data_IF_340677677404
#
_entry.id   IF_340677677404
#
_cell.length_a   1.000
_cell.length_b   1.000
_cell.length_c   1.000
_cell.angle_alpha   90.00
_cell.angle_beta   90.00
_cell.angle_gamma   90.00
#
_symmetry.space_group_name_H-M   'P 1'
#
loop_
_entity.id
_entity.type
_entity.pdbx_description
1 polymer ?
#
# COMPACT_ATOMS: atom_id res chain seq x y z
N UNK A 1 12.33 -3.01 11.83
CA UNK A 1 12.53 -4.40 11.57
C UNK A 1 11.78 -5.93 12.37
N UNK A 2 12.71 -5.74 13.72
CA UNK A 2 12.84 -6.82 14.51
C UNK A 2 11.33 -6.42 15.36
N UNK A 3 11.37 -5.22 15.86
CA UNK A 3 10.15 -4.50 16.64
C UNK A 3 8.62 -4.98 15.64
N UNK A 4 8.35 -4.81 14.81
CA UNK A 4 7.48 -5.42 13.93
C UNK A 4 7.35 -6.57 14.12
N UNK A 5 8.26 -7.47 13.57
CA UNK A 5 8.32 -8.61 13.95
C UNK A 5 7.70 -9.56 14.84
N UNK A 6 7.91 -9.32 15.96
CA UNK A 6 7.49 -9.41 17.65
C UNK A 6 6.25 -8.94 18.25
N UNK A 7 5.69 -8.10 17.81
CA UNK A 7 4.46 -6.95 17.46
C UNK A 7 4.59 -5.58 18.92
N UNK A 8 5.72 -5.74 18.79
CA UNK A 8 6.47 -4.47 19.48
C UNK A 8 5.99 -3.05 18.47
N UNK A 9 4.92 -2.63 18.13
CA UNK A 9 4.68 -2.15 16.77
C UNK A 9 4.94 -0.27 17.94
N UNK A 10 4.28 0.10 18.56
CA UNK A 10 4.81 1.16 19.95
C UNK A 10 6.55 1.10 19.79
N UNK A 11 7.51 0.45 19.97
CA UNK A 11 8.87 0.50 19.99
C UNK A 11 9.05 0.82 18.60
N UNK A 12 8.70 -0.29 17.16
CA UNK A 12 8.98 -0.17 16.09
C UNK A 12 8.84 1.54 15.55
N UNK A 13 7.82 2.01 16.74
CA UNK A 13 7.29 3.79 15.75
C UNK A 13 8.43 4.52 16.42
N UNK A 14 8.36 4.30 17.59
CA UNK A 14 9.38 5.70 18.57
C UNK A 14 10.54 5.24 17.87
N UNK A 15 11.21 3.71 17.60
CA UNK A 15 12.92 3.81 17.37
C UNK A 15 12.44 4.71 15.36
N UNK A 16 11.77 4.44 14.63
CA UNK A 16 11.90 5.07 13.03
C UNK A 16 11.29 6.31 13.23
N UNK A 17 10.33 7.34 14.11
CA UNK A 17 10.30 8.80 14.33
C UNK A 17 11.88 9.21 15.17
N UNK A 18 12.36 8.52 15.91
CA UNK A 18 14.12 8.69 16.50
C UNK A 18 15.09 8.73 15.12
N UNK A 19 14.85 7.89 14.30
CA UNK A 19 15.40 8.18 12.75
C UNK A 19 15.35 8.79 11.95
N UNK A 20 14.06 9.24 11.88
CA UNK A 20 13.95 10.59 11.33
C UNK A 20 14.26 11.92 11.96
N UNK A 21 14.34 11.93 13.30
CA UNK A 21 14.92 12.91 13.92
C UNK A 21 16.28 13.29 13.90
N UNK A 22 16.71 12.36 13.88
CA UNK A 22 18.88 11.80 13.53
C UNK A 22 19.05 12.35 12.27
N UNK A 23 18.32 11.84 11.38
CA UNK A 23 18.56 12.23 9.91
C UNK A 23 18.52 13.95 9.58
N UNK A 24 17.62 14.41 10.34
CA UNK A 24 17.37 15.80 9.84
C UNK A 24 18.60 16.67 10.82
N UNK A 25 18.84 16.06 12.32
CA UNK A 25 19.60 16.58 12.80
C UNK A 25 21.12 16.47 11.63
N UNK A 26 21.64 15.30 11.75
CA UNK A 26 22.54 15.69 10.74
C UNK A 26 22.32 16.05 9.47
N UNK A 27 21.62 16.33 9.08
CA UNK A 27 21.50 17.20 7.54
C UNK A 27 21.74 18.84 8.26
N UNK A 28 21.27 18.98 9.53
CA UNK A 28 21.35 20.44 10.06
C UNK A 28 22.98 20.56 10.20
N UNK A 29 23.36 19.50 10.46
CA UNK A 29 24.74 19.58 11.30
C UNK A 29 26.05 20.06 10.25
N UNK A 30 25.84 19.19 8.70
CA UNK A 30 26.17 19.16 7.44
C UNK A 30 26.37 20.57 6.83
N UNK A 31 24.73 20.64 6.77
CA UNK A 31 24.43 22.27 5.87
C UNK A 31 24.78 21.81 4.21
N UNK A 32 25.81 23.11 3.99
CA UNK A 32 25.62 22.97 2.33
C UNK A 32 27.03 22.42 1.96
N UNK A 33 28.13 21.43 3.42
CA UNK A 33 29.21 21.03 3.30
C UNK A 33 29.10 19.97 2.02
N UNK A 34 29.94 19.06 1.67
CA UNK A 34 29.91 18.09 0.88
C UNK A 34 29.64 16.60 1.91
N UNK A 35 28.26 16.16 1.54
CA UNK A 35 28.41 14.82 2.03
C UNK A 35 29.24 13.78 2.02
N UNK A 36 30.26 13.23 2.99
CA UNK A 36 30.65 11.44 2.83
C UNK A 36 30.09 10.83 1.92
N UNK A 37 30.76 9.88 1.17
CA UNK A 37 30.66 8.76 0.38
C UNK A 37 30.62 7.36 1.17
N UNK A 38 29.89 6.65 1.01
CA UNK A 38 29.96 5.26 1.64
C UNK A 38 29.79 4.46 0.21
N UNK A 39 30.74 4.00 0.06
CA UNK A 39 31.16 3.52 -1.33
C UNK A 39 30.55 4.05 -2.70
N UNK A 40 29.83 3.62 -3.63
CA UNK A 40 29.08 3.97 -4.54
C UNK A 40 27.97 5.13 -4.29
N UNK A 41 27.33 4.88 -2.57
CA UNK A 41 26.22 6.13 -2.60
C UNK A 41 26.70 7.24 -1.91
N UNK A 42 26.53 8.16 -2.22
CA UNK A 42 26.37 9.11 -1.78
C UNK A 42 25.38 9.25 0.05
N UNK A 43 25.78 9.84 0.68
CA UNK A 43 25.03 9.82 2.19
C UNK A 43 23.89 11.27 2.09
N UNK A 44 22.95 10.24 2.10
CA UNK A 44 21.97 11.75 1.71
C UNK A 44 21.03 11.25 2.92
N UNK A 45 20.91 12.75 3.80
CA UNK A 45 19.35 12.70 4.88
C UNK A 45 18.36 12.10 4.31
N UNK A 46 17.49 12.03 2.87
CA UNK A 46 16.71 11.63 2.54
C UNK A 46 16.93 10.00 2.25
N UNK A 47 17.79 9.13 2.21
CA UNK A 47 17.51 7.74 1.86
C UNK A 47 16.65 6.84 2.45
N UNK A 48 16.65 7.36 3.86
CA UNK A 48 16.32 6.65 5.02
C UNK A 48 14.75 6.84 5.51
N UNK A 49 14.76 8.64 5.10
CA UNK A 49 13.19 9.02 5.15
C UNK A 49 11.68 8.19 5.26
N UNK A 50 12.09 8.00 3.94
CA UNK A 50 10.68 7.16 3.17
C UNK A 50 10.66 5.78 3.56
N UNK A 51 11.62 5.21 4.12
CA UNK A 51 11.80 3.86 4.44
C UNK A 51 11.37 3.85 6.25
N UNK A 52 11.64 4.83 6.97
CA UNK A 52 11.48 5.18 7.74
C UNK A 52 9.99 5.48 8.19
N UNK A 53 9.55 6.32 7.41
CA UNK A 53 7.97 6.71 7.62
C UNK A 53 7.10 5.64 7.01
N UNK A 54 7.31 4.78 6.20
CA UNK A 54 6.56 3.46 6.14
C UNK A 54 6.35 2.39 6.75
N UNK A 55 7.69 2.43 7.80
CA UNK A 55 7.89 1.92 8.63
C UNK A 55 6.67 1.79 10.44
N UNK A 56 6.75 3.46 10.12
CA UNK A 56 5.86 3.76 11.54
C UNK A 56 4.73 3.91 10.78
N UNK A 57 4.03 4.06 9.18
CA UNK A 57 2.80 4.11 9.02
C UNK A 57 2.09 2.49 8.97
N UNK A 58 3.07 1.57 8.78
CA UNK A 58 2.94 0.20 9.27
C UNK A 58 2.64 -0.41 10.40
N UNK A 59 3.64 0.10 11.69
CA UNK A 59 3.64 -0.32 12.53
C UNK A 59 2.07 0.23 13.31
N UNK A 60 2.12 1.48 12.94
CA UNK A 60 0.63 2.29 13.18
C UNK A 60 -0.01 1.70 12.94
N UNK A 61 -0.50 1.22 11.62
CA UNK A 61 -1.97 0.65 11.02
C UNK A 61 -1.83 -0.90 12.12
N UNK A 62 -0.48 -1.95 12.32
CA UNK A 62 -1.38 -2.82 13.08
C UNK A 62 -1.36 -2.47 14.70
N UNK A 63 -1.00 -1.98 15.20
CA UNK A 63 -1.53 -0.88 16.35
C UNK A 63 -3.03 -0.58 16.30
N UNK A 64 -3.72 -0.07 14.96
CA UNK A 64 -4.64 0.17 15.28
C UNK A 64 -4.63 2.36 15.39
N UNK A 65 -3.49 2.51 15.39
CA UNK A 65 -3.07 3.97 15.21
C UNK A 65 -3.21 5.05 13.89
N UNK A 66 -5.17 4.58 13.50
CA UNK A 66 -5.36 5.64 12.25
C UNK A 66 -4.59 7.27 11.94
N UNK A 67 -5.05 7.96 12.64
CA UNK A 67 -4.06 9.16 12.58
C UNK A 67 -2.66 9.05 12.47
N UNK A 68 -1.90 8.72 12.77
CA UNK A 68 -0.58 8.36 12.90
C UNK A 68 -0.21 7.46 11.51
N UNK A 69 -1.09 6.43 10.88
CA UNK A 69 -0.57 5.99 9.98
C UNK A 69 -0.99 6.24 8.91
N UNK A 70 -2.04 7.39 8.25
CA UNK A 70 -2.29 7.71 7.71
C UNK A 70 -1.76 9.54 7.37
N UNK A 71 -1.04 10.01 8.65
CA UNK A 71 -0.22 10.97 8.53
C UNK A 71 1.20 10.62 7.66
N UNK A 72 1.94 9.65 8.07
CA UNK A 72 3.33 9.38 7.63
C UNK A 72 2.93 8.71 6.33
N UNK A 73 1.77 8.09 5.84
CA UNK A 73 1.43 7.48 4.51
C UNK A 73 1.24 8.91 3.78
N UNK A 74 0.96 10.06 3.87
CA UNK A 74 0.64 11.29 3.42
C UNK A 74 1.68 11.80 2.99
N UNK A 75 2.78 12.01 4.13
CA UNK A 75 4.46 12.29 4.03
C UNK A 75 4.93 11.89 3.94
N UNK A 76 5.06 10.64 3.03
CA UNK A 76 5.56 9.66 2.51
C UNK A 76 5.16 10.22 0.81
N UNK A 77 3.81 9.90 0.42
CA UNK A 77 3.56 10.42 -0.85
C UNK A 77 3.54 11.63 -1.04
N UNK A 78 3.76 12.69 -0.88
CA UNK A 78 3.68 14.00 -0.64
C UNK A 78 5.50 14.39 -0.99
N UNK A 79 6.45 13.42 -0.22
CA UNK A 79 8.03 13.83 -0.53
C UNK A 79 8.17 13.22 -2.33
N UNK A 80 7.36 12.40 -2.27
CA UNK A 80 7.71 11.77 -3.75
C UNK A 80 7.14 12.27 -4.96
N UNK A 81 5.72 13.10 -5.04
CA UNK A 81 4.90 13.27 -6.37
C UNK A 81 5.47 14.67 -6.52
N UNK A 82 6.91 15.42 -6.01
CA UNK A 82 7.62 16.89 -6.72
C UNK A 82 8.21 16.25 -7.21
N UNK A 83 8.82 14.97 -8.09
CA UNK A 83 9.77 14.63 -8.57
C UNK A 83 9.46 13.79 -9.91
N UNK A 84 8.11 14.04 -10.62
CA UNK A 84 7.59 13.94 -11.77
C UNK A 84 7.40 12.36 -11.14
N UNK A 85 6.58 11.48 -12.48
CA UNK A 85 5.93 10.34 -11.89
C UNK A 85 6.70 9.06 -11.50
N UNK A 86 5.94 8.63 -10.57
CA UNK A 86 6.72 7.81 -9.97
C UNK A 86 6.73 6.43 -10.48
N UNK A 87 8.10 5.95 -10.37
CA UNK A 87 8.32 4.75 -10.85
C UNK A 87 9.18 3.73 -9.97
N UNK A 88 8.69 2.25 -10.08
CA UNK A 88 9.11 1.21 -9.56
C UNK A 88 8.70 1.41 -8.07
N UNK A 89 9.52 0.94 -6.66
CA UNK A 89 8.72 1.34 -5.55
C UNK A 89 8.46 2.14 -5.13
N UNK A 90 8.79 3.31 -6.05
CA UNK A 90 7.82 4.57 -5.25
C UNK A 90 6.65 4.88 -5.67
N UNK A 91 6.01 3.65 -6.58
CA UNK A 91 4.54 4.22 -6.64
C UNK A 91 3.45 3.23 -5.56
N UNK A 92 4.37 2.39 -4.99
CA UNK A 92 3.98 1.79 -3.76
C UNK A 92 3.76 2.88 -3.00
N UNK A 93 4.68 4.05 -2.54
CA UNK A 93 4.72 4.27 -1.15
C UNK A 93 3.92 6.02 -1.82
N UNK A 94 3.56 6.67 -3.12
CA UNK A 94 2.43 7.15 -3.79
C UNK A 94 0.91 6.65 -3.10
N UNK A 95 0.56 5.19 -3.56
CA UNK A 95 -0.99 4.81 -3.24
C UNK A 95 -0.67 4.25 -1.91
N UNK A 96 0.56 4.51 -0.91
CA UNK A 96 0.07 3.91 0.48
C UNK A 96 -0.69 4.83 1.17
N UNK A 97 -1.24 6.24 1.00
CA UNK A 97 -2.47 6.81 1.93
C UNK A 97 -3.50 6.57 1.30
N UNK A 98 -4.20 5.71 -0.04
CA UNK A 98 -5.38 5.43 -0.41
C UNK A 98 -5.40 3.91 0.06
N UNK A 99 -4.27 3.05 0.44
CA UNK A 99 -4.18 1.70 0.98
C UNK A 99 -4.75 2.35 2.55
N UNK A 100 -3.91 2.73 2.96
CA UNK A 100 -3.79 2.87 4.11
C UNK A 100 -5.43 3.79 4.84
N UNK A 101 -5.81 4.46 3.83
CA UNK A 101 -7.21 5.11 4.51
C UNK A 101 -8.52 4.00 4.28
N UNK A 102 -8.31 2.85 3.14
CA UNK A 102 -8.84 1.75 3.05
C UNK A 102 -9.06 1.29 4.52
N UNK A 103 -7.60 0.76 4.65
CA UNK A 103 -7.88 -0.03 6.34
C UNK A 103 -8.15 0.53 7.59
N UNK A 104 -8.69 1.63 7.43
CA UNK A 104 -8.84 2.71 8.50
C UNK A 104 -10.52 3.00 7.79
N UNK A 105 -10.80 2.30 7.05
CA UNK A 105 -12.63 2.44 6.63
C UNK A 105 -12.72 4.07 6.16
N UNK A 106 -11.79 4.70 5.57
CA UNK A 106 -12.70 6.56 5.56
C UNK A 106 -12.84 6.36 3.92
N UNK A 107 -13.98 5.84 3.72
CA UNK A 107 -15.00 5.88 2.66
C UNK A 107 -14.83 6.87 1.89
N UNK A 108 -15.03 7.72 2.53
CA UNK A 108 -15.83 9.43 1.66
C UNK A 108 -14.65 9.92 1.47
N UNK A 109 -13.40 9.65 2.12
CA UNK A 109 -11.82 10.28 1.64
C UNK A 109 -10.96 9.53 0.43
N UNK A 110 -11.73 8.06 0.34
CA UNK A 110 -11.08 7.41 -0.74
C UNK A 110 -11.99 7.67 -2.24
N UNK A 111 -13.57 8.04 -1.97
CA UNK A 111 -14.03 8.54 -2.87
C UNK A 111 -13.96 9.59 -3.74
N UNK A 112 -13.16 10.29 -2.86
CA UNK A 112 -12.92 12.13 -3.49
C UNK A 112 -11.78 12.39 -3.93
N UNK A 113 -10.72 10.96 -4.29
CA UNK A 113 -9.42 10.83 -4.64
C UNK A 113 -9.86 11.08 -6.30
N UNK A 114 -9.02 12.12 -6.96
CA UNK A 114 -9.00 12.64 -8.40
C UNK A 114 -7.89 11.49 -8.72
N UNK A 115 -8.13 11.64 -9.99
CA UNK A 115 -7.27 10.64 -10.54
C UNK A 115 -5.48 11.14 -10.94
N UNK A 116 -3.99 11.02 -11.01
CA UNK A 116 -2.88 11.88 -10.98
C UNK A 116 -2.68 11.84 -12.53
N UNK A 117 -2.42 13.22 -13.27
CA UNK A 117 -2.19 13.09 -14.49
C UNK A 117 -1.41 12.10 -14.93
N UNK A 118 -0.55 12.32 -14.66
CA UNK A 118 0.99 11.30 -15.31
C UNK A 118 0.91 9.82 -13.77
N UNK A 119 -0.83 9.39 -14.32
CA UNK A 119 -0.22 8.13 -13.58
C UNK A 119 0.07 6.63 -14.29
N UNK A 120 0.38 5.68 -13.34
CA UNK A 120 0.86 4.37 -14.01
C UNK A 120 -0.27 3.20 -14.15
N UNK A 121 -0.28 2.29 -14.80
CA UNK A 121 -1.11 1.30 -14.71
C UNK A 121 -1.17 0.55 -12.89
N UNK A 122 -0.09 0.81 -12.15
CA UNK A 122 -0.10 0.45 -10.96
C UNK A 122 -0.78 1.14 -10.32
N UNK A 123 -0.74 2.75 -10.04
CA UNK A 123 -1.53 4.07 -8.99
C UNK A 123 -2.78 3.68 -10.03
N UNK A 124 -3.90 3.21 -11.27
CA UNK A 124 -4.76 3.43 -11.59
C UNK A 124 -5.53 2.31 -10.96
N UNK A 125 -4.71 0.72 -11.26
CA UNK A 125 -4.90 -0.14 -10.37
C UNK A 125 -5.73 -0.60 -9.20
N UNK A 126 -4.32 0.25 -8.47
CA UNK A 126 -5.38 0.37 -6.60
C UNK A 126 -5.68 1.43 -6.51
N UNK A 127 -5.79 2.67 -7.12
CA UNK A 127 -6.77 3.49 -7.09
C UNK A 127 -8.49 2.72 -7.43
N UNK A 128 -8.37 2.20 -8.21
CA UNK A 128 -9.95 1.24 -8.75
C UNK A 128 -10.38 0.37 -7.41
N UNK A 129 -9.05 -0.20 -7.01
CA UNK A 129 -9.14 -1.04 -6.06
C UNK A 129 -9.96 -0.62 -5.20
N UNK A 130 -9.28 0.63 -4.34
CA UNK A 130 -9.53 0.99 -3.28
C UNK A 130 -11.18 1.90 -3.25
N UNK A 131 -11.25 2.54 -4.14
CA UNK A 131 -12.50 2.96 -4.58
C UNK A 131 -14.05 1.83 -4.93
N UNK A 132 -13.61 1.05 -5.45
CA UNK A 132 -14.18 -0.60 -5.59
C UNK A 132 -14.75 -0.94 -3.68
N UNK A 133 -13.65 -0.81 -3.30
CA UNK A 133 -13.78 -1.73 -2.17
C UNK A 133 -14.40 -0.54 -1.38
N UNK A 134 -14.51 0.64 -1.15
CA UNK A 134 -15.23 2.01 -0.94
C UNK A 134 -16.65 1.98 -0.96
N UNK A 135 -17.25 1.54 -2.83
CA UNK A 135 -18.67 1.37 -3.18
C UNK A 135 -18.88 0.01 -2.11
N UNK A 136 -18.25 -0.86 -2.42
CA UNK A 136 -18.77 -1.91 -1.87
C UNK A 136 -19.53 -1.51 -0.25
N UNK A 137 -18.54 -1.31 0.67
CA UNK A 137 -18.69 -0.38 1.66
C UNK A 137 -19.93 0.48 1.85
N UNK A 138 -20.40 0.78 0.95
CA UNK A 138 -21.67 1.86 0.58
C UNK A 138 -22.68 0.85 0.02
N UNK A 139 -22.51 0.19 -0.37
CA UNK A 139 -23.66 -0.84 -0.88
C UNK A 139 -24.03 -0.45 -2.23
N UNK A 140 -23.14 0.06 -2.59
CA UNK A 140 -22.86 0.57 -4.61
C UNK A 140 -22.74 -0.48 -5.48
N UNK A 141 -22.76 -1.77 -5.31
CA UNK A 141 -22.32 -3.13 -5.78
C UNK A 141 -22.26 -3.08 -7.06
N UNK A 142 -23.15 -2.28 -8.06
CA UNK A 142 -22.84 -1.76 -9.28
C UNK A 142 -21.70 -1.40 -9.79
N UNK A 143 -21.55 -0.22 -8.91
CA UNK A 143 -20.15 0.82 -8.84
C UNK A 143 -19.08 -0.15 -8.29
N UNK A 144 -19.22 -0.80 -7.47
CA UNK A 144 -17.83 -1.64 -7.13
C UNK A 144 -17.19 -2.74 -8.28
N UNK A 145 -18.51 -3.50 -9.08
CA UNK A 145 -18.11 -4.25 -10.07
C UNK A 145 -17.71 -3.66 -11.02
N UNK A 146 -18.11 -2.17 -11.60
CA UNK A 146 -17.47 -1.31 -12.59
C UNK A 146 -15.89 -1.10 -12.21
N UNK A 147 -15.25 -1.10 -10.95
CA UNK A 147 -14.24 -0.61 -10.38
C UNK A 147 -13.48 -2.16 -10.96
N UNK A 148 -14.42 -3.57 -10.86
CA UNK A 148 -13.59 -4.86 -10.60
C UNK A 148 -13.39 -4.36 -12.10
N UNK A 149 -14.03 -4.43 -13.11
CA UNK A 149 -14.10 -4.72 -14.73
C UNK A 149 -12.74 -3.63 -14.93
N UNK A 150 -12.36 -2.40 -14.05
CA UNK A 150 -11.43 -1.32 -14.68
C UNK A 150 -10.48 -2.10 -14.06
N UNK A 151 -9.67 -2.59 -12.92
CA UNK A 151 -8.49 -3.70 -12.55
C UNK A 151 -8.26 -4.48 -14.01
N UNK A 152 -9.53 -5.02 -14.10
CA UNK A 152 -8.73 -6.40 -15.16
C UNK A 152 -8.82 -5.69 -16.44
N UNK A 153 -9.10 -4.71 -16.85
CA UNK A 153 -8.73 -4.11 -17.89
C UNK A 153 -7.29 -3.48 -18.07
N UNK A 154 -7.01 -2.98 -16.39
CA UNK A 154 -5.33 -2.55 -16.58
C UNK A 154 -4.41 -3.51 -16.88
N UNK A 155 -4.42 -4.80 -15.70
CA UNK A 155 -4.07 -5.69 -15.44
C UNK A 155 -3.42 -6.41 -16.92
N UNK A 156 -4.76 -6.32 -17.83
CA UNK A 156 -4.65 -6.96 -19.00
C UNK A 156 -3.48 -6.29 -19.82
N UNK A 157 -3.28 -4.89 -19.94
CA UNK A 157 -2.47 -3.74 -20.57
C UNK A 157 -0.70 -4.55 -20.00
N UNK A 158 0.01 -4.24 -21.86
CA UNK A 158 0.98 -4.49 -22.14
C UNK A 158 2.29 -4.10 -21.07
N UNK A 159 2.09 -3.01 -20.30
CA UNK A 159 3.18 -2.57 -19.85
C UNK A 159 3.13 -3.42 -18.06
N UNK A 160 2.22 -3.74 -17.74
CA UNK A 160 1.58 -4.34 -16.63
C UNK A 160 3.10 -5.35 -16.14
N UNK A 161 3.28 -6.34 -17.57
CA UNK A 161 4.09 -7.24 -17.31
C UNK A 161 5.86 -7.02 -16.94
N UNK A 162 6.05 -5.89 -17.20
CA UNK A 162 7.62 -5.59 -17.41
C UNK A 162 7.70 -4.59 -16.09
N UNK A 163 6.59 -3.85 -15.48
CA UNK A 163 6.97 -3.05 -14.64
C UNK A 163 6.55 -3.04 -13.05
N UNK A 164 7.31 -3.04 -12.48
CA UNK A 164 7.44 -3.78 -11.06
C UNK A 164 6.97 -2.08 -10.11
N UNK A 165 5.94 -2.66 -8.99
CA UNK A 165 5.96 -1.26 -8.27
C UNK A 165 6.42 -1.37 -5.90
N UNK A 166 6.81 -2.42 -6.27
CA UNK A 166 8.07 -3.35 -5.24
C UNK A 166 9.25 -3.98 -5.51
N UNK A 167 9.42 -5.18 -4.80
CA UNK A 167 9.53 -6.64 -5.54
C UNK A 167 8.97 -7.48 -5.67
N UNK A 168 7.88 -7.26 -5.80
CA UNK A 168 6.66 -7.76 -6.40
C UNK A 168 6.07 -7.44 -7.55
N UNK A 169 5.72 -8.18 -8.89
CA UNK A 169 5.42 -7.21 -10.36
C UNK A 169 4.26 -6.57 -9.88
N UNK A 170 4.14 -5.49 -11.21
CA UNK A 170 2.84 -5.02 -10.83
C UNK A 170 1.56 -5.76 -11.53
N UNK A 171 1.85 -7.12 -12.61
CA UNK A 171 0.64 -8.04 -12.58
C UNK A 171 0.35 -8.44 -11.20
N UNK A 172 1.02 -9.02 -10.60
CA UNK A 172 0.82 -9.74 -9.25
C UNK A 172 0.01 -9.10 -8.32
N UNK A 173 0.07 -7.89 -7.80
CA UNK A 173 -0.29 -6.90 -6.84
C UNK A 173 -1.49 -6.45 -7.74
N UNK A 174 -1.91 -6.41 -8.86
CA UNK A 174 -3.21 -5.85 -9.19
C UNK A 174 -4.04 -7.32 -9.36
N UNK A 175 -3.61 -8.16 -9.80
CA UNK A 175 -3.76 -9.68 -9.40
C UNK A 175 -4.55 -10.03 -8.20
N UNK A 176 -3.70 -9.52 -6.82
CA UNK A 176 -4.18 -9.51 -5.33
C UNK A 176 -5.12 -8.40 -5.57
N UNK A 177 -5.33 -7.46 -5.92
CA UNK A 177 -6.23 -6.42 -5.85
C UNK A 177 -7.61 -6.59 -6.45
N UNK A 178 -7.78 -7.50 -7.82
CA UNK A 178 -8.98 -7.94 -8.33
C UNK A 178 -9.47 -9.26 -7.34
N UNK A 179 -8.48 -10.16 -6.95
CA UNK A 179 -9.26 -11.34 -6.03
C UNK A 179 -9.70 -10.80 -4.76
N UNK A 180 -8.89 -9.63 -4.20
CA UNK A 180 -9.80 -8.76 -3.11
C UNK A 180 -10.65 -8.43 -3.34
N UNK A 181 -10.83 -7.48 -4.08
CA UNK A 181 -12.59 -6.82 -4.63
C UNK A 181 -13.15 -8.17 -5.08
N UNK A 182 -13.42 -8.80 -5.71
CA UNK A 182 -14.01 -9.95 -6.13
C UNK A 182 -14.44 -10.48 -5.14
N UNK A 183 -14.19 -10.89 -4.49
CA UNK A 183 -14.61 -11.64 -2.61
C UNK A 183 -15.36 -10.68 -2.26
N UNK A 184 -14.59 -9.33 -2.11
CA UNK A 184 -15.43 -8.22 -1.37
C UNK A 184 -16.95 -8.16 -1.63
N UNK A 185 -17.13 -8.35 -2.92
CA UNK A 185 -18.56 -7.91 -4.05
C UNK A 185 -19.53 -8.97 -3.50
N UNK A 186 -18.53 -10.44 -3.40
CA UNK A 186 -19.39 -11.40 -3.45
C UNK A 186 -19.56 -11.88 -1.55
N UNK A 187 -18.82 -11.23 -0.97
CA UNK A 187 -19.38 -11.09 0.26
C UNK A 187 -20.57 -10.29 0.61
N UNK A 188 -20.14 -9.39 0.08
CA UNK A 188 -21.27 -8.43 0.20
C UNK A 188 -23.05 -8.62 -0.69
N UNK A 189 -22.58 -9.26 -1.33
CA UNK A 189 -23.75 -10.08 -2.14
C UNK A 189 -24.33 -11.27 -1.43
N UNK A 190 -23.53 -11.74 -0.58
CA UNK A 190 -24.35 -12.86 0.09
C UNK A 190 -23.78 -14.23 -0.92
N UNK A 191 -22.90 -14.11 -1.67
CA UNK A 191 -21.84 -15.22 -2.03
C UNK A 191 -21.09 -15.86 -0.96
N UNK A 192 -20.57 -16.13 -0.14
CA UNK A 192 -20.10 -16.32 0.71
C UNK A 192 -18.48 -17.75 -0.19
N UNK A 193 -19.48 -18.29 -0.86
CA UNK A 193 -18.70 -19.60 -1.52
C UNK A 193 -17.89 -18.84 -2.64
N UNK A 194 -18.29 -18.10 -2.88
CA UNK A 194 -17.46 -17.38 -4.38
C UNK A 194 -16.01 -16.88 -3.40
N UNK A 195 -16.81 -15.60 -2.59
CA UNK A 195 -16.10 -14.81 -1.33
C UNK A 195 -14.63 -15.52 -1.27
N UNK A 196 -15.05 -16.97 -0.62
CA UNK A 196 -13.57 -18.03 -0.11
C UNK A 196 -12.75 -18.13 -0.88
N UNK A 197 -13.80 -18.57 -1.91
CA UNK A 197 -12.77 -19.09 -3.65
C UNK A 197 -12.07 -18.19 -4.15
N UNK A 198 -12.54 -16.76 -3.98
CA UNK A 198 -11.58 -15.54 -4.53
C UNK A 198 -10.66 -15.18 -3.76
N UNK A 199 -10.65 -15.23 -2.50
CA UNK A 199 -9.69 -15.55 -1.23
C UNK A 199 -8.92 -15.99 -1.10
N UNK A 200 -8.92 -17.12 -1.17
CA UNK A 200 -7.96 -18.36 -1.27
C UNK A 200 -7.19 -18.87 -2.97
N UNK A 201 -7.63 -17.74 -3.69
CA UNK A 201 -6.75 -17.30 -4.83
C UNK A 201 -5.79 -16.36 -4.57
N UNK A 202 -6.20 -15.20 -3.96
CA UNK A 202 -5.32 -14.44 -3.32
C UNK A 202 -4.63 -14.56 -2.58
N UNK A 203 -4.63 -15.73 -1.33
CA UNK A 203 -3.81 -16.22 -0.28
C UNK A 203 -2.81 -16.75 -1.29
N UNK A 204 -2.64 -17.81 -1.85
CA UNK A 204 -2.02 -18.65 -3.15
C UNK A 204 -1.05 -17.92 -3.79
N UNK A 205 -1.37 -16.42 -4.42
CA UNK A 205 -0.81 -15.68 -5.06
C UNK A 205 -0.01 -14.82 -4.23
N UNK A 206 -0.43 -14.45 -3.10
CA UNK A 206 0.36 -13.80 -1.98
C UNK A 206 1.07 -14.76 -1.70
N UNK A 207 1.51 -15.94 -1.24
CA UNK A 207 2.45 -16.63 -1.00
C UNK A 207 3.71 -16.51 -2.04
N UNK A 208 3.61 -16.31 -3.39
CA UNK A 208 4.72 -16.17 -3.98
C UNK A 208 5.34 -15.10 -4.20
N UNK A 209 4.85 -14.22 -3.94
CA UNK A 209 5.74 -13.02 -3.59
C UNK A 209 6.53 -13.06 -2.83
N UNK A 210 7.73 -11.94 -3.35
CA UNK A 210 9.10 -11.89 -2.47
C UNK A 210 8.89 -11.36 -1.19
N UNK A 211 9.84 -11.55 -0.30
CA UNK A 211 9.74 -11.22 0.91
C UNK A 211 9.69 -9.46 1.02
N UNK A 212 9.54 -8.57 1.58
CA UNK A 212 9.87 -7.03 1.86
C UNK A 212 9.10 -6.92 2.91
N UNK A 213 10.20 -5.86 3.72
CA UNK A 213 9.25 -5.03 4.77
C UNK A 213 9.30 -3.65 4.57
N UNK A 214 8.33 -3.09 4.84
CA UNK A 214 7.18 -3.65 4.86
C UNK A 214 6.67 -4.21 3.38
N UNK A 215 5.75 -5.20 3.95
CA UNK A 215 4.82 -6.10 2.55
C UNK A 215 4.46 -5.15 1.34
N UNK A 216 4.72 -5.81 0.31
CA UNK A 216 4.38 -4.95 -0.74
C UNK A 216 2.76 -4.83 -1.13
N UNK A 217 2.38 -6.10 -0.73
CA UNK A 217 0.69 -6.18 -0.47
C UNK A 217 0.52 -5.42 1.17
N UNK A 218 -0.25 -4.52 1.55
CA UNK A 218 -0.56 -4.13 2.71
C UNK A 218 -1.41 -4.41 4.00
N UNK A 219 -2.34 -5.68 3.54
CA UNK A 219 -3.00 -6.12 4.39
C UNK A 219 -3.02 -7.75 4.25
N UNK A 220 -2.79 -8.64 4.37
CA UNK A 220 -2.68 -10.06 4.03
C UNK A 220 -3.96 -10.85 3.79
N UNK A 221 -3.77 -11.59 2.26
CA UNK A 221 -5.39 -11.88 2.07
C UNK A 221 -5.77 -12.75 2.78
N UNK A 222 -5.03 -13.62 3.87
CA UNK A 222 -5.32 -14.56 4.95
C UNK A 222 -6.87 -14.10 5.74
N UNK A 223 -6.51 -12.38 5.73
CA UNK A 223 -7.60 -11.48 6.90
C UNK A 223 -8.88 -11.69 6.24
N UNK A 224 -9.33 -11.71 5.07
CA UNK A 224 -10.02 -11.42 4.30
C UNK A 224 -11.03 -12.64 4.11
N UNK A 225 -9.94 -13.83 4.10
CA UNK A 225 -10.11 -15.25 3.62
C UNK A 225 -10.72 -15.62 5.17
N UNK A 226 -10.25 -15.34 6.47
CA UNK A 226 -10.41 -15.50 7.59
C UNK A 226 -11.67 -15.10 8.14
N UNK A 227 -12.23 -13.44 7.57
CA UNK A 227 -13.40 -13.03 8.11
C UNK A 227 -14.51 -13.60 6.84
N UNK A 228 -14.26 -14.16 6.06
CA UNK A 228 -15.52 -15.02 5.13
C UNK A 228 -15.42 -16.59 5.35
N UNK A 229 -14.74 -16.95 6.18
CA UNK A 229 -14.88 -18.22 6.88
C UNK A 229 -15.74 -18.13 8.02
N UNK A 230 -15.63 -16.87 8.84
CA UNK A 230 -16.13 -16.96 9.82
C UNK A 230 -17.74 -16.68 9.85
N UNK A 231 -18.14 -16.13 8.74
CA UNK A 231 -19.19 -16.18 8.41
C UNK A 231 -20.37 -16.60 7.37
N UNK A 232 -19.44 -18.52 7.52
CA UNK A 232 -19.88 -19.40 6.65
C UNK A 232 -20.25 -20.24 7.54
#
# INVERSE_FOLDING_TARGET
HIFVRVGQYQRAIDNNLRSLAVDKQFAEYWGDLPLPTIGPYPLSHKIHAGHALDFVRYAATMQGSSALAIKSAKQMAAAISKNGTPMGRMQKRVAAPWVTLKIFGKWDEILAIESLPDSTSYLDGILAYVKGSAHVARGSLAKAQAQQVEINRIAASADVSVNRAGATATAELLALAAHALEGEIQMASGDLVGAIASFEKGVALEDTNNYTEPPDWPQSMRLYLGAALLRA
#
